data_IF_954335674185
#
_entry.id   IF_954335674185
#
_cell.length_a   1.000
_cell.length_b   1.000
_cell.length_c   1.000
_cell.angle_alpha   90.00
_cell.angle_beta   90.00
_cell.angle_gamma   90.00
#
_symmetry.space_group_name_H-M   'P 1'
#
loop_
_entity.id
_entity.type
_entity.pdbx_description
1 polymer ?
#
# COMPACT_ATOMS: atom_id res chain seq x y z
N UNK A 1 -6.90 -5.90 24.28
CA UNK A 1 -8.23 -6.88 22.95
C UNK A 1 -6.43 -7.06 21.92
N UNK A 2 -6.60 -8.16 21.99
CA UNK A 2 -5.65 -8.81 20.87
C UNK A 2 -5.89 -8.87 19.19
N UNK A 3 -6.06 -8.12 18.51
CA UNK A 3 -6.31 -8.00 17.31
C UNK A 3 -5.39 -9.44 16.43
N UNK A 4 -5.61 -10.23 16.48
CA UNK A 4 -5.01 -11.44 15.79
C UNK A 4 -4.37 -11.18 14.27
N UNK A 5 -3.22 -11.14 13.65
CA UNK A 5 -2.91 -10.00 12.74
C UNK A 5 -3.12 -10.84 11.56
N UNK A 6 -3.97 -11.89 11.41
CA UNK A 6 -4.61 -12.26 10.34
C UNK A 6 -5.69 -12.38 9.70
N UNK A 7 -6.66 -11.91 11.09
CA UNK A 7 -8.33 -11.96 10.56
C UNK A 7 -8.49 -11.15 9.45
N UNK A 8 -9.19 -11.41 8.72
CA UNK A 8 -9.29 -10.94 7.26
C UNK A 8 -10.17 -9.38 7.25
N UNK A 9 -9.54 -8.49 6.47
CA UNK A 9 -10.03 -7.33 6.48
C UNK A 9 -11.68 -7.26 6.16
N UNK A 10 -12.33 -6.53 7.12
CA UNK A 10 -13.66 -6.83 6.65
C UNK A 10 -14.74 -6.05 5.25
N UNK A 11 -14.97 -7.26 4.88
CA UNK A 11 -15.61 -6.69 3.09
C UNK A 11 -15.75 -5.43 2.84
N UNK A 12 -16.05 -4.63 4.01
CA UNK A 12 -16.92 -3.34 3.90
C UNK A 12 -15.71 -1.92 4.12
N UNK A 13 -14.60 -2.65 4.70
CA UNK A 13 -13.32 -1.77 4.95
C UNK A 13 -12.60 -1.80 3.88
N UNK A 14 -12.77 -3.07 2.42
CA UNK A 14 -11.61 -3.35 1.82
C UNK A 14 -11.33 -1.60 0.70
N UNK A 15 -13.03 -1.43 0.05
CA UNK A 15 -12.63 -0.27 -0.84
C UNK A 15 -11.69 1.19 0.34
N UNK A 16 -12.31 1.41 1.03
CA UNK A 16 -11.00 2.17 1.80
C UNK A 16 -10.14 1.82 1.76
N UNK A 17 -9.83 0.66 2.34
CA UNK A 17 -8.03 0.06 2.45
C UNK A 17 -7.18 0.27 1.07
N UNK A 18 -8.19 -0.31 -0.48
CA UNK A 18 -7.33 -0.04 -1.78
C UNK A 18 -7.37 1.47 -1.62
N UNK A 19 -8.16 2.12 -1.39
CA UNK A 19 -8.26 3.76 -1.35
C UNK A 19 -6.96 4.14 -0.90
N UNK A 20 -7.08 4.33 0.39
CA UNK A 20 -5.61 4.54 0.82
C UNK A 20 -4.15 4.14 0.25
N UNK A 21 -4.25 2.82 -0.09
CA UNK A 21 -2.89 2.23 -0.76
C UNK A 21 -2.72 2.80 -2.00
N UNK A 22 -3.80 3.53 -2.83
CA UNK A 22 -3.69 4.17 -3.77
C UNK A 22 -2.87 5.71 -3.67
N UNK A 23 -3.31 6.20 -2.57
CA UNK A 23 -2.92 7.69 -2.23
C UNK A 23 -1.56 7.57 -2.31
N UNK A 24 -1.11 6.03 -1.27
CA UNK A 24 0.03 6.54 -0.86
C UNK A 24 0.77 6.17 -1.92
N UNK A 25 0.35 5.29 -3.27
CA UNK A 25 0.96 4.82 -4.28
C UNK A 25 1.06 6.00 -5.18
N UNK A 26 0.37 7.24 -5.14
CA UNK A 26 0.20 8.45 -5.66
C UNK A 26 1.44 9.30 -5.62
N UNK A 27 1.79 9.48 -4.11
CA UNK A 27 2.94 10.34 -3.58
C UNK A 27 4.20 10.03 -4.43
N UNK A 28 4.71 10.80 -4.64
CA UNK A 28 5.89 11.23 -5.55
C UNK A 28 7.19 11.33 -4.82
N UNK A 29 7.54 12.37 -3.97
CA UNK A 29 8.51 13.20 -3.23
C UNK A 29 8.30 13.90 -2.24
N UNK A 30 8.66 14.04 -1.01
CA UNK A 30 9.03 12.63 -0.80
C UNK A 30 8.00 11.40 -0.59
N UNK A 31 8.19 10.25 -1.21
CA UNK A 31 7.52 9.31 -1.23
C UNK A 31 7.27 8.64 0.15
N UNK A 32 6.28 7.49 0.61
CA UNK A 32 6.63 6.93 1.86
C UNK A 32 7.49 5.57 1.76
N UNK A 33 8.55 5.40 0.61
CA UNK A 33 9.73 4.45 0.42
C UNK A 33 10.79 5.37 0.57
N UNK A 34 10.61 6.81 0.42
CA UNK A 34 11.81 7.47 0.48
C UNK A 34 11.81 7.95 1.93
N UNK A 35 10.75 8.52 2.75
CA UNK A 35 10.63 8.57 4.15
C UNK A 35 11.04 7.53 5.33
N UNK A 36 10.86 6.64 4.85
CA UNK A 36 10.91 4.86 5.42
C UNK A 36 12.89 4.89 5.33
N UNK A 37 13.45 4.67 4.37
CA UNK A 37 14.24 4.29 3.66
C UNK A 37 15.29 5.36 4.39
N UNK A 38 15.21 6.88 4.53
CA UNK A 38 15.46 7.74 4.57
C UNK A 38 16.04 7.52 6.47
N UNK A 39 14.61 7.14 7.49
CA UNK A 39 15.00 7.00 9.01
C UNK A 39 15.37 5.51 9.02
N UNK A 40 16.16 4.71 7.94
CA UNK A 40 16.52 3.34 8.59
C UNK A 40 15.79 2.28 8.23
N UNK A 41 14.16 2.19 7.73
CA UNK A 41 13.06 1.50 7.79
C UNK A 41 13.75 0.69 6.53
N UNK A 42 14.37 0.00 5.84
CA UNK A 42 14.98 -0.19 5.02
C UNK A 42 13.97 -1.68 4.74
N UNK A 43 14.02 -2.28 5.72
CA UNK A 43 12.72 -3.34 5.19
C UNK A 43 11.19 -2.90 5.31
N UNK A 44 10.62 -2.01 5.86
CA UNK A 44 9.20 -1.54 5.25
C UNK A 44 9.24 -0.83 4.29
N UNK A 45 10.33 0.24 3.51
CA UNK A 45 10.23 0.70 2.44
C UNK A 45 10.04 0.00 1.44
N UNK A 46 10.84 -1.47 1.30
CA UNK A 46 10.94 -2.39 0.48
C UNK A 46 9.13 -3.36 0.33
N UNK A 47 8.94 -3.39 1.36
CA UNK A 47 7.25 -3.81 1.44
C UNK A 47 6.63 -2.55 0.90
N UNK A 48 6.37 -1.36 0.81
CA UNK A 48 6.06 -0.07 0.46
C UNK A 48 5.85 -0.22 -0.84
N UNK A 49 7.12 -0.37 -1.20
CA UNK A 49 7.08 -0.33 -2.53
C UNK A 49 6.78 -1.40 -3.82
N UNK A 50 6.63 -2.80 -3.18
CA UNK A 50 6.13 -4.39 -3.29
C UNK A 50 4.80 -4.14 -3.15
N UNK A 51 3.72 -2.99 -2.40
CA UNK A 51 2.23 -2.26 -2.38
C UNK A 51 2.23 -1.79 -3.54
N UNK A 52 2.99 -0.38 -3.67
CA UNK A 52 2.82 0.67 -4.92
C UNK A 52 2.66 -0.39 -6.30
N UNK A 53 3.73 -1.05 -6.51
CA UNK A 53 3.51 -2.03 -7.78
C UNK A 53 2.78 -3.08 -7.45
N UNK A 54 1.46 -3.66 -6.89
CA UNK A 54 0.67 -4.51 -7.05
C UNK A 54 -0.13 -3.09 -7.16
N UNK A 55 -0.41 -2.04 -6.44
CA UNK A 55 -1.60 -1.42 -6.67
C UNK A 55 -1.84 -0.54 -8.21
N UNK A 56 -0.69 -0.31 -8.57
CA UNK A 56 -0.44 -0.17 -9.87
C UNK A 56 -1.14 -1.05 -11.00
N UNK A 57 -0.73 -2.50 -10.98
CA UNK A 57 -1.06 -3.46 -11.86
C UNK A 57 -2.88 -3.90 -11.41
N UNK A 58 -3.17 -3.45 -10.31
CA UNK A 58 -4.80 -3.60 -10.44
C UNK A 58 -5.20 -2.32 -10.98
N UNK A 59 -4.86 -1.59 -10.94
CA UNK A 59 -5.46 0.12 -11.81
C UNK A 59 -5.02 -0.48 -13.24
N UNK A 60 -3.86 -1.14 -13.53
CA UNK A 60 -3.77 -1.37 -15.05
C UNK A 60 -4.73 -2.28 -15.48
N UNK A 61 -4.86 -3.29 -15.02
CA UNK A 61 -5.94 -4.21 -15.15
C UNK A 61 -7.61 -3.72 -15.11
N UNK A 62 -8.29 -2.87 -14.41
CA UNK A 62 -9.21 -2.11 -14.60
C UNK A 62 -9.27 -0.84 -15.61
N UNK A 63 -8.35 -0.69 -16.10
CA UNK A 63 -8.59 0.21 -17.23
C UNK A 63 -8.92 -0.15 -18.67
N UNK A 64 -8.52 -1.85 -18.78
CA UNK A 64 -8.24 -2.82 -19.57
C UNK A 64 -9.79 -3.23 -20.23
N UNK A 65 -10.49 -3.33 -18.98
CA UNK A 65 -11.64 -4.35 -18.56
C UNK A 65 -12.37 -2.93 -19.31
#
# INVERSE_FOLDING_TARGET
>A
MSTQPNAPTPADLLPAVLEACREIARMKHPSIEHLLRHRGFGFEADRIADLVLAIEALDAQHDAD
#
